data_IF_635608334959
#
_entry.id   IF_635608334959
#
_cell.length_a   1.000
_cell.length_b   1.000
_cell.length_c   1.000
_cell.angle_alpha   90.00
_cell.angle_beta   90.00
_cell.angle_gamma   90.00
#
_symmetry.space_group_name_H-M   'P 1'
#
loop_
_entity.id
_entity.type
_entity.pdbx_description
1 polymer ?
#
# COMPACT_ATOMS: atom_id res chain seq x y z
N UNK A 1 11.56 6.70 17.42
CA UNK A 1 10.72 7.05 16.72
C UNK A 1 10.99 8.33 15.69
N UNK A 2 11.66 9.36 16.07
CA UNK A 2 11.95 10.40 14.52
C UNK A 2 13.14 9.56 13.39
N UNK A 3 13.93 9.06 14.87
CA UNK A 3 15.07 8.28 13.53
C UNK A 3 14.60 7.20 12.69
N UNK A 4 13.97 6.53 13.56
CA UNK A 4 13.13 5.02 12.34
C UNK A 4 12.26 5.78 11.66
N UNK A 5 11.47 6.63 12.00
CA UNK A 5 10.37 7.54 10.84
C UNK A 5 11.35 7.61 9.52
N UNK A 6 12.22 8.05 9.29
CA UNK A 6 13.71 8.86 8.62
C UNK A 6 13.71 7.63 7.65
N UNK A 7 14.73 6.46 8.52
CA UNK A 7 15.02 5.44 8.00
C UNK A 7 13.80 4.76 7.26
N UNK A 8 12.48 3.86 7.93
CA UNK A 8 11.33 3.20 7.51
C UNK A 8 10.73 3.80 5.90
N UNK A 9 10.71 5.50 6.50
CA UNK A 9 9.99 5.96 5.07
C UNK A 9 10.96 6.07 3.84
N UNK A 10 12.44 6.37 4.12
CA UNK A 10 13.46 6.32 2.97
C UNK A 10 13.42 4.88 2.23
N UNK A 11 13.78 3.93 2.98
CA UNK A 11 13.00 2.08 2.24
C UNK A 11 12.00 1.92 1.81
N UNK A 12 10.94 2.90 2.52
CA UNK A 12 9.75 2.49 1.80
C UNK A 12 9.48 3.22 0.50
N UNK A 13 10.20 3.94 0.29
CA UNK A 13 10.32 4.61 -1.42
C UNK A 13 10.67 3.56 -2.20
N UNK A 14 11.71 3.37 -2.24
CA UNK A 14 11.79 1.75 -3.62
C UNK A 14 11.52 0.94 -3.46
N UNK A 15 10.84 -0.04 -2.49
CA UNK A 15 10.12 -0.45 -1.96
C UNK A 15 8.37 -0.90 -2.80
N UNK A 16 8.11 0.89 -2.15
CA UNK A 16 6.71 1.23 -2.90
C UNK A 16 6.91 1.24 -4.49
N UNK A 17 8.07 1.96 -5.32
CA UNK A 17 8.39 1.93 -6.56
C UNK A 17 8.09 0.57 -7.00
N UNK A 18 9.33 -0.74 -6.81
CA UNK A 18 9.30 -1.71 -6.98
C UNK A 18 7.76 -2.99 -6.72
N UNK A 19 6.87 -2.65 -5.97
CA UNK A 19 5.86 -3.04 -5.87
C UNK A 19 4.84 -2.64 -6.86
N UNK A 20 4.23 -1.12 -7.31
CA UNK A 20 3.73 -0.36 -8.09
C UNK A 20 4.42 -1.39 -9.38
N UNK A 21 5.93 -1.00 -9.64
CA UNK A 21 5.96 -2.30 -10.89
C UNK A 21 5.78 -3.69 -11.00
N UNK A 22 5.50 -3.98 -10.16
CA UNK A 22 5.12 -5.86 -10.26
C UNK A 22 3.61 -5.75 -10.67
N UNK A 23 2.86 -4.75 -10.22
CA UNK A 23 1.06 -4.77 -10.54
C UNK A 23 1.52 -4.29 -11.59
N UNK A 24 1.97 -3.59 -12.00
CA UNK A 24 1.64 -3.08 -13.53
C UNK A 24 2.40 -4.19 -14.61
N UNK A 25 3.57 -4.95 -13.99
CA UNK A 25 3.88 -6.02 -15.01
C UNK A 25 2.52 -7.15 -14.88
N UNK A 26 2.07 -7.65 -13.78
CA UNK A 26 1.54 -8.08 -13.52
C UNK A 26 -0.25 -8.17 -14.40
N UNK A 27 -1.08 -6.81 -14.93
CA UNK A 27 -1.72 -6.02 -15.27
C UNK A 27 -1.40 -6.61 -16.37
N UNK A 28 -0.23 -6.09 -16.82
CA UNK A 28 0.05 -6.44 -18.39
C UNK A 28 0.02 -7.70 -19.46
N UNK A 29 0.22 -9.04 -18.16
CA UNK A 29 0.27 -10.19 -18.49
C UNK A 29 -0.90 -10.50 -18.58
N UNK A 30 -1.91 -10.25 -18.00
CA UNK A 30 -3.03 -10.59 -18.02
C UNK A 30 -4.16 -9.81 -19.10
N UNK A 31 -4.06 -8.18 -19.01
CA UNK A 31 -4.99 -7.62 -20.05
C UNK A 31 -4.06 -6.95 -21.00
N UNK A 32 -2.93 -7.18 -21.04
CA UNK A 32 -2.55 -6.24 -22.22
C UNK A 32 -1.92 -6.78 -23.94
N UNK A 33 -2.47 -8.07 -23.91
CA UNK A 33 -2.58 -8.68 -24.67
C UNK A 33 -0.92 -8.66 -25.61
N UNK A 34 0.39 -8.99 -25.03
CA UNK A 34 1.33 -8.65 -25.37
C UNK A 34 2.26 -7.49 -25.12
N UNK A 35 1.74 -6.23 -24.88
CA UNK A 35 2.42 -5.24 -25.02
C UNK A 35 2.21 -4.93 -23.36
N UNK A 36 3.50 -3.88 -23.16
CA UNK A 36 3.76 -3.60 -21.85
C UNK A 36 2.74 -1.89 -21.12
N UNK A 37 2.00 -2.16 -20.35
CA UNK A 37 1.22 -0.78 -19.62
C UNK A 37 2.04 -0.60 -18.48
N UNK A 38 2.93 0.54 -19.00
CA UNK A 38 3.70 1.12 -17.96
C UNK A 38 3.10 1.73 -17.17
N UNK A 39 1.80 2.71 -17.34
CA UNK A 39 1.05 2.90 -16.31
C UNK A 39 -0.35 3.33 -17.16
N UNK A 40 -1.50 3.69 -16.36
CA UNK A 40 -2.97 3.81 -16.73
C UNK A 40 -3.03 4.91 -17.63
N UNK A 41 -3.50 4.60 -19.29
CA UNK A 41 -3.62 5.12 -20.41
C UNK A 41 -4.23 7.03 -19.86
N UNK A 42 -5.10 6.58 -19.07
CA UNK A 42 -5.83 8.04 -18.54
C UNK A 42 -4.33 9.14 -17.90
N UNK A 43 -3.47 8.45 -17.56
CA UNK A 43 -2.56 9.23 -16.63
C UNK A 43 -1.50 9.90 -17.76
N UNK A 44 -1.74 9.15 -18.62
CA UNK A 44 -0.63 9.61 -20.00
C UNK A 44 -1.45 10.78 -20.44
N UNK A 45 -2.83 10.94 -21.01
CA UNK A 45 -3.61 11.44 -21.38
C UNK A 45 -3.61 13.34 -20.21
N UNK A 46 -3.49 12.88 -18.92
CA UNK A 46 -3.09 13.92 -18.45
C UNK A 46 -1.86 14.92 -18.26
N UNK A 47 -0.41 13.75 -18.01
CA UNK A 47 0.52 14.15 -18.06
C UNK A 47 1.35 14.56 -19.06
N UNK A 48 0.42 14.64 -20.72
CA UNK A 48 0.91 15.15 -21.78
C UNK A 48 2.00 14.16 -22.61
N UNK A 49 2.46 13.16 -21.56
CA UNK A 49 3.57 12.13 -22.40
C UNK A 49 3.42 10.98 -21.46
N UNK A 50 3.90 9.91 -22.00
CA UNK A 50 4.42 8.43 -21.30
C UNK A 50 5.04 8.93 -20.04
N UNK A 51 6.09 9.18 -20.61
CA UNK A 51 7.79 9.69 -19.92
C UNK A 51 7.05 10.32 -18.32
N UNK A 52 6.32 11.67 -18.64
CA UNK A 52 5.48 12.10 -17.41
C UNK A 52 4.63 11.17 -16.87
N UNK A 53 3.93 10.76 -17.28
CA UNK A 53 2.90 9.89 -16.44
C UNK A 53 3.76 8.51 -15.99
N UNK A 54 5.10 8.23 -16.47
CA UNK A 54 5.39 7.28 -15.67
C UNK A 54 6.54 7.70 -14.43
N UNK A 55 7.01 8.95 -14.61
CA UNK A 55 7.47 9.55 -13.64
C UNK A 55 6.87 9.78 -12.23
N UNK A 56 5.65 10.60 -12.93
CA UNK A 56 4.60 10.93 -11.61
C UNK A 56 3.79 9.23 -11.28
N UNK A 57 3.73 8.61 -11.80
CA UNK A 57 3.03 6.89 -10.91
C UNK A 57 4.65 6.56 -9.80
N UNK A 58 5.72 6.61 -10.45
CA UNK A 58 6.84 5.94 -9.72
C UNK A 58 7.09 6.89 -8.33
N UNK A 59 6.89 8.02 -8.61
CA UNK A 59 7.07 9.05 -7.89
C UNK A 59 6.06 9.14 -6.39
N UNK A 60 4.65 8.72 -7.03
CA UNK A 60 3.51 8.54 -6.09
C UNK A 60 3.49 7.11 -5.45
N UNK A 61 3.86 6.43 -6.27
CA UNK A 61 4.41 5.09 -5.56
C UNK A 61 5.65 5.14 -4.28
N UNK A 62 6.31 5.46 -4.70
CA UNK A 62 7.50 5.61 -3.99
C UNK A 62 6.74 6.39 -2.70
N UNK A 63 6.47 7.40 -2.81
CA UNK A 63 5.63 7.89 -1.42
C UNK A 63 4.25 7.58 -1.20
N UNK A 64 3.77 6.79 -1.48
CA UNK A 64 3.03 5.81 -1.18
C UNK A 64 3.45 4.58 0.28
N UNK A 65 4.64 4.15 -0.72
CA UNK A 65 5.35 3.07 0.23
C UNK A 65 5.92 3.91 1.43
N UNK A 66 6.14 4.88 1.54
CA UNK A 66 7.29 5.76 2.43
C UNK A 66 5.90 5.39 3.43
N UNK A 67 4.76 6.65 3.26
CA UNK A 67 3.88 6.52 3.77
C UNK A 67 3.22 5.40 4.79
N UNK A 68 2.99 4.18 4.02
CA UNK A 68 2.84 2.60 4.71
C UNK A 68 4.15 2.55 5.69
N UNK A 69 5.00 2.77 5.46
CA UNK A 69 6.32 1.98 6.34
C UNK A 69 5.94 3.25 7.64
N UNK A 70 6.05 4.64 7.02
CA UNK A 70 5.72 5.26 8.36
C UNK A 70 4.82 5.08 9.29
N UNK A 71 3.57 4.72 9.01
CA UNK A 71 2.27 4.68 9.79
C UNK A 71 2.60 3.19 10.49
N UNK A 72 3.65 1.85 9.65
CA UNK A 72 3.54 1.10 10.54
C UNK A 72 4.24 0.77 11.81
N UNK A 73 4.72 2.20 12.54
CA UNK A 73 5.36 2.64 13.51
C UNK A 73 4.59 2.30 14.44
N UNK A 74 2.81 2.67 14.05
CA UNK A 74 2.03 2.37 15.27
C UNK A 74 1.78 1.04 15.49
N UNK A 75 2.44 0.16 15.15
CA UNK A 75 1.92 -1.63 15.48
C UNK A 75 3.45 -1.52 16.34
N UNK A 76 4.43 -0.69 17.05
CA UNK A 76 5.69 -0.62 18.08
C UNK A 76 4.91 -0.26 19.08
N UNK A 77 3.65 0.63 19.03
CA UNK A 77 3.04 1.45 20.55
C UNK A 77 2.24 -0.02 21.41
N UNK A 78 3.29 -0.05 22.53
CA UNK A 78 2.91 -1.44 23.28
C UNK A 78 1.47 -1.09 24.05
N UNK A 79 1.77 0.40 24.50
CA UNK A 79 0.37 0.88 25.70
C UNK A 79 -0.92 0.64 24.51
N UNK A 80 -0.74 0.55 23.26
CA UNK A 80 -2.36 0.52 22.64
C UNK A 80 -2.91 -0.70 21.97
N UNK A 81 -4.21 -0.52 22.10
CA UNK A 81 -4.71 -2.18 22.32
C UNK A 81 -4.46 -2.48 20.61
N UNK A 82 -4.57 -3.81 19.75
CA UNK A 82 -4.49 -3.90 18.68
C UNK A 82 -5.76 -3.73 17.96
N UNK A 83 -6.83 -3.39 18.65
CA UNK A 83 -7.88 -2.61 17.18
C UNK A 83 -7.36 -1.43 17.68
N UNK A 84 -7.11 -0.54 18.51
CA UNK A 84 -7.03 1.05 18.72
C UNK A 84 -6.06 1.04 17.19
N UNK A 85 -4.33 -0.03 17.45
CA UNK A 85 -3.23 0.08 16.67
C UNK A 85 -3.82 0.20 15.07
N UNK A 86 -4.90 -1.14 14.51
CA UNK A 86 -5.36 -1.39 13.53
C UNK A 86 -6.49 -0.50 12.96
N UNK A 87 -7.42 0.36 13.81
CA UNK A 87 -7.93 1.25 13.26
C UNK A 87 -7.42 2.73 12.97
N UNK A 88 -6.22 2.83 13.77
CA UNK A 88 -5.56 4.28 13.27
C UNK A 88 -4.73 3.65 11.86
N UNK A 89 -3.92 2.96 12.22
CA UNK A 89 -3.08 2.67 11.03
C UNK A 89 -4.07 2.44 9.32
N UNK A 90 -4.94 1.79 9.67
CA UNK A 90 -6.56 1.60 8.43
C UNK A 90 -6.66 3.23 7.90
N UNK A 91 -7.45 4.40 8.98
CA UNK A 91 -7.57 5.33 8.59
C UNK A 91 -6.39 6.57 7.89
N UNK A 92 -5.13 6.24 8.55
CA UNK A 92 -3.44 6.96 7.60
C UNK A 92 -3.67 6.33 6.52
N UNK A 93 -3.89 5.05 6.68
CA UNK A 93 -3.52 4.48 5.28
C UNK A 93 -4.90 4.55 4.43
N UNK A 94 -5.87 4.72 4.91
CA UNK A 94 -7.27 5.32 3.59
C UNK A 94 -7.15 6.80 3.10
N UNK A 95 -6.31 7.87 4.46
CA UNK A 95 -6.29 9.04 3.97
C UNK A 95 -4.84 9.01 2.62
N UNK A 96 -3.86 8.53 2.90
CA UNK A 96 -2.70 8.26 1.90
C UNK A 96 -3.11 7.56 0.78
N UNK A 97 -3.41 6.97 0.74
CA UNK A 97 -4.26 6.09 -0.60
C UNK A 97 -4.76 6.60 -1.62
N UNK A 98 -6.07 6.90 -1.15
CA UNK A 98 -6.95 7.60 -1.31
C UNK A 98 -6.79 8.66 -2.55
N UNK A 99 -6.29 9.44 -2.06
CA UNK A 99 -5.54 10.97 -2.44
C UNK A 99 -4.49 10.70 -3.87
N UNK A 100 -3.41 9.50 -3.57
CA UNK A 100 -2.56 9.32 -4.12
C UNK A 100 -3.56 8.11 -5.66
N UNK A 101 -4.28 7.58 -5.42
CA UNK A 101 -5.11 6.23 -6.46
C UNK A 101 -5.98 7.43 -7.31
N UNK A 102 -6.60 8.82 -6.58
CA UNK A 102 -7.40 9.89 -7.38
C UNK A 102 -6.12 10.35 -7.97
N UNK A 103 -5.25 10.83 -8.06
CA UNK A 103 -4.28 11.32 -8.39
C UNK A 103 -3.22 10.79 -9.55
N UNK A 104 -2.91 9.51 -9.78
CA UNK A 104 -2.72 8.99 -10.19
C UNK A 104 -3.71 7.85 -11.61
N UNK A 105 -4.87 8.27 -11.44
CA UNK A 105 -6.02 7.77 -12.11
C UNK A 105 -5.77 6.22 -11.94
N UNK A 106 -5.57 5.79 -10.72
CA UNK A 106 -5.80 4.33 -10.94
C UNK A 106 -6.97 3.82 -10.15
N UNK A 107 -8.34 4.97 -10.29
CA UNK A 107 -9.38 4.69 -9.99
C UNK A 107 -10.58 5.93 -10.89
N UNK A 108 -11.08 5.02 -11.08
CA UNK A 108 -12.18 6.12 -12.05
C UNK A 108 -12.75 7.52 -11.49
N UNK A 109 -12.65 8.81 -11.63
CA UNK A 109 -13.02 9.86 -11.12
C UNK A 109 -14.79 9.71 -11.18
N UNK A 110 -15.47 9.26 -10.35
CA UNK A 110 -16.34 9.32 -10.33
C UNK A 110 -16.75 8.76 -8.81
N UNK A 111 -17.78 8.61 -8.39
CA UNK A 111 -18.55 8.65 -6.74
C UNK A 111 -18.32 7.11 -6.83
N UNK A 112 -18.92 6.46 -8.03
CA UNK A 112 -18.84 4.78 -7.94
C UNK A 112 -17.82 4.14 -7.93
N UNK A 113 -16.63 4.84 -8.22
CA UNK A 113 -15.65 4.33 -9.32
C UNK A 113 -14.76 4.37 -7.57
N UNK A 114 -14.96 5.38 -6.96
CA UNK A 114 -13.86 5.93 -5.66
C UNK A 114 -14.55 4.65 -4.38
N UNK A 115 -15.92 4.59 -4.38
CA UNK A 115 -16.56 3.20 -3.67
C UNK A 115 -16.12 2.01 -3.85
N UNK A 116 -15.97 1.82 -5.01
CA UNK A 116 -15.19 0.63 -5.42
C UNK A 116 -14.05 0.09 -5.25
N UNK A 117 -12.80 1.32 -5.50
CA UNK A 117 -11.84 1.50 -4.98
C UNK A 117 -11.77 1.09 -3.76
N UNK A 118 -12.18 1.96 -2.84
CA UNK A 118 -12.12 1.76 -1.40
C UNK A 118 -12.30 0.89 -0.70
N UNK A 119 -13.18 -0.41 -1.66
CA UNK A 119 -14.21 -1.72 -0.96
C UNK A 119 -13.25 -2.39 -1.63
N UNK A 120 -12.21 -3.09 -2.87
CA UNK A 120 -11.14 -3.25 -3.06
C UNK A 120 -10.00 -3.15 -1.73
N UNK A 121 -9.59 -1.81 -1.71
CA UNK A 121 -8.42 -1.71 -0.78
C UNK A 121 -9.31 -2.27 0.97
N UNK A 122 -10.26 -1.96 1.09
CA UNK A 122 -10.88 -2.53 2.21
C UNK A 122 -10.25 -3.91 2.57
N UNK A 123 -11.04 -4.91 1.24
CA UNK A 123 -10.97 -6.01 1.42
C UNK A 123 -9.87 -6.73 1.48
N UNK A 124 -8.77 -6.14 0.75
CA UNK A 124 -7.41 -6.20 1.13
C UNK A 124 -6.60 -6.43 2.11
N UNK A 125 -7.24 -5.33 2.84
CA UNK A 125 -6.54 -4.65 4.20
C UNK A 125 -6.91 -5.97 5.33
N UNK A 126 -8.74 -6.22 5.55
CA UNK A 126 -9.01 -7.13 5.90
C UNK A 126 -7.90 -8.68 5.95
N UNK A 127 -8.27 -9.11 4.57
CA UNK A 127 -7.32 -10.33 4.09
C UNK A 127 -6.11 -10.23 4.59
N UNK A 128 -5.50 -9.19 4.23
CA UNK A 128 -3.88 -9.27 4.65
C UNK A 128 -3.48 -8.60 6.37
N UNK A 129 -4.73 -8.28 7.06
CA UNK A 129 -4.41 -8.10 8.19
C UNK A 129 -4.71 -9.72 8.88
N UNK A 130 -5.43 -9.87 8.58
CA UNK A 130 -5.98 -11.38 9.04
C UNK A 130 -4.97 -12.17 8.63
N UNK A 131 -3.84 -12.78 8.13
CA UNK A 131 -2.91 -13.51 7.59
C UNK A 131 -2.07 -13.23 8.51
N UNK A 132 -1.80 -12.13 8.92
CA UNK A 132 -0.83 -11.41 9.51
C UNK A 132 -1.08 -11.56 10.72
N UNK A 133 -2.42 -11.79 11.33
CA UNK A 133 -2.57 -11.92 12.74
C UNK A 133 -2.79 -13.22 13.11
N UNK A 134 -3.07 -14.19 12.19
CA UNK A 134 -3.00 -15.33 12.46
C UNK A 134 -1.21 -15.87 12.49
N UNK A 135 -0.74 -15.21 11.80
CA UNK A 135 0.56 -16.11 11.56
C UNK A 135 1.46 -15.64 12.97
N UNK A 136 1.46 -14.26 13.63
CA UNK A 136 1.94 -13.58 14.72
C UNK A 136 1.32 -14.42 15.92
N UNK A 137 0.10 -14.93 15.88
CA UNK A 137 -0.38 -15.15 16.79
C UNK A 137 0.17 -16.72 17.23
N UNK A 138 0.09 -17.56 15.94
CA UNK A 138 0.85 -18.68 16.24
C UNK A 138 2.48 -18.68 16.49
N UNK A 139 2.93 -17.90 16.05
CA UNK A 139 4.51 -17.83 16.46
C UNK A 139 4.70 -17.14 18.12
N UNK A 140 3.36 -16.56 18.59
CA UNK A 140 3.58 -16.47 19.77
C UNK A 140 3.14 -17.18 20.92
N UNK A 141 2.19 -18.14 20.36
CA UNK A 141 2.14 -19.77 20.63
C UNK A 141 3.20 -20.75 20.69
N UNK A 142 3.96 -20.68 19.53
CA UNK A 142 5.20 -21.21 19.75
C UNK A 142 6.37 -21.21 20.79
N UNK A 143 6.60 -19.74 20.96
CA UNK A 143 7.36 -19.39 21.87
C UNK A 143 7.03 -20.09 22.88
N UNK A 144 5.79 -19.59 23.68
CA UNK A 144 5.50 -19.70 25.06
C UNK A 144 5.15 -20.98 25.26
N UNK A 145 5.20 -22.08 24.22
CA UNK A 145 5.43 -22.95 24.69
C UNK A 145 6.82 -23.80 24.96
N UNK A 146 7.64 -23.00 24.08
CA UNK A 146 8.99 -23.43 24.67
C UNK A 146 9.63 -22.95 25.19
N UNK A 147 9.12 -22.30 26.31
CA UNK A 147 9.31 -21.57 27.37
C UNK A 147 8.81 -22.04 28.48
N UNK A 148 7.96 -22.81 28.44
CA UNK A 148 6.96 -23.41 29.66
C UNK A 148 7.03 -25.26 29.51
N UNK A 149 8.11 -24.82 28.64
CA UNK A 149 8.69 -26.84 28.52
C UNK A 149 10.20 -27.12 28.75
#
# INVERSE_FOLDING_TARGET
MKKQCLIRGGIGFPIGVMISQLITICISLFFAKGKYLAVVPALIDVAGSELNAVIWQTLFSGILGSAFAMISLIWEMERWSIAKQTGIYFLLACFVMMPIAYLTHWMEHSLQGFIKYFLIFLLLFVVVWGIQYIVWRTKIKEINKKLTS
#
